data_IF_362114417854
#
_entry.id   IF_362114417854
#
_cell.length_a   1.000
_cell.length_b   1.000
_cell.length_c   1.000
_cell.angle_alpha   90.00
_cell.angle_beta   90.00
_cell.angle_gamma   90.00
#
_symmetry.space_group_name_H-M   'P 1'
#
loop_
_entity.id
_entity.type
_entity.pdbx_description
1 polymer ?
#
# COMPACT_ATOMS: atom_id res chain seq x y z
N UNK A 1 -77.24 -21.40 -40.30
CA UNK A 1 -76.79 -20.34 -40.39
C UNK A 1 -77.57 -19.37 -39.46
N UNK A 2 -76.16 -18.86 -38.04
CA UNK A 2 -75.37 -17.43 -37.66
C UNK A 2 -76.40 -16.91 -37.30
N UNK A 3 -76.05 -15.89 -36.40
CA UNK A 3 -74.72 -15.92 -35.82
C UNK A 3 -74.96 -15.08 -34.62
N UNK A 4 -73.93 -15.15 -33.48
CA UNK A 4 -73.97 -14.25 -32.02
C UNK A 4 -74.12 -12.78 -32.54
N UNK A 5 -74.39 -11.94 -31.67
CA UNK A 5 -73.73 -10.67 -30.96
C UNK A 5 -74.00 -10.19 -29.88
N UNK A 6 -73.42 -10.49 -28.42
CA UNK A 6 -73.36 -10.56 -27.03
C UNK A 6 -72.23 -9.06 -26.80
N UNK A 7 -73.30 -8.16 -26.23
CA UNK A 7 -72.34 -6.58 -25.32
C UNK A 7 -71.68 -6.82 -24.87
N UNK A 8 -70.51 -6.01 -25.03
CA UNK A 8 -68.69 -6.00 -24.30
C UNK A 8 -69.32 -5.41 -22.83
N UNK A 9 -68.74 -6.10 -21.48
CA UNK A 9 -68.50 -6.01 -20.55
C UNK A 9 -67.63 -4.91 -19.86
N UNK A 10 -68.14 -4.03 -19.02
CA UNK A 10 -67.02 -3.32 -18.35
C UNK A 10 -66.05 -4.20 -17.59
N UNK A 11 -64.95 -3.79 -17.72
CA UNK A 11 -63.41 -4.10 -17.21
C UNK A 11 -63.32 -3.18 -16.15
N UNK A 12 -63.15 -2.89 -14.92
CA UNK A 12 -63.03 -3.55 -13.50
C UNK A 12 -61.47 -3.37 -13.26
N UNK A 13 -61.71 -2.15 -12.37
CA UNK A 13 -60.40 -2.30 -11.36
C UNK A 13 -59.05 -1.83 -11.71
N UNK A 14 -58.26 -2.25 -12.62
CA UNK A 14 -56.85 -2.44 -12.93
C UNK A 14 -55.94 -0.87 -13.46
N UNK A 15 -57.16 -0.52 -14.77
CA UNK A 15 -56.63 0.95 -15.53
C UNK A 15 -56.57 2.46 -14.12
N UNK A 16 -57.44 2.34 -13.55
CA UNK A 16 -57.49 3.43 -12.51
C UNK A 16 -56.34 3.12 -11.64
N UNK A 17 -55.66 2.22 -11.24
CA UNK A 17 -54.45 2.34 -10.37
C UNK A 17 -52.90 2.32 -11.09
N UNK A 18 -53.59 1.83 -12.73
CA UNK A 18 -51.86 2.18 -13.38
C UNK A 18 -51.79 3.45 -13.51
N UNK A 19 -52.91 4.12 -13.97
CA UNK A 19 -52.81 5.58 -14.12
C UNK A 19 -52.72 6.72 -12.49
N UNK A 20 -53.12 6.16 -11.43
CA UNK A 20 -52.21 6.76 -10.40
C UNK A 20 -50.81 6.56 -9.58
N UNK A 21 -50.43 5.60 -10.69
CA UNK A 21 -48.97 5.12 -10.29
C UNK A 21 -48.07 6.03 -11.06
N UNK A 22 -48.35 5.95 -12.66
CA UNK A 22 -48.16 7.02 -13.14
C UNK A 22 -48.39 8.28 -12.90
N UNK A 23 -49.44 8.71 -12.59
CA UNK A 23 -49.16 10.38 -12.32
C UNK A 23 -48.14 10.43 -10.77
N UNK A 24 -47.90 9.54 -9.81
CA UNK A 24 -47.10 9.82 -8.67
C UNK A 24 -45.83 9.97 -9.31
N UNK A 25 -45.59 9.06 -10.39
CA UNK A 25 -44.24 9.40 -11.11
C UNK A 25 -44.35 9.92 -12.14
N UNK A 26 -44.70 10.80 -12.54
CA UNK A 26 -44.94 12.16 -12.71
C UNK A 26 -44.54 13.56 -12.26
N UNK A 27 -45.32 13.52 -10.58
CA UNK A 27 -45.08 14.11 -9.53
C UNK A 27 -44.06 14.10 -8.52
N UNK A 28 -43.72 13.39 -8.42
CA UNK A 28 -42.42 12.86 -8.01
C UNK A 28 -41.10 12.18 -7.90
N UNK A 29 -40.60 12.78 -9.30
CA UNK A 29 -39.26 12.28 -9.44
C UNK A 29 -38.11 13.23 -8.94
N UNK A 30 -38.35 14.32 -8.13
CA UNK A 30 -37.09 14.85 -7.36
C UNK A 30 -37.81 14.68 -5.51
N UNK A 31 -38.85 14.53 -5.59
CA UNK A 31 -39.06 14.48 -3.68
C UNK A 31 -38.44 13.51 -2.98
N UNK A 32 -38.32 11.85 -3.65
CA UNK A 32 -37.81 10.79 -3.51
C UNK A 32 -36.51 10.60 -3.49
N UNK A 33 -36.08 11.46 -4.41
CA UNK A 33 -34.51 11.28 -4.51
C UNK A 33 -34.12 12.27 -3.81
N UNK A 34 -34.19 13.34 -3.28
CA UNK A 34 -34.03 14.38 -2.60
C UNK A 34 -34.04 14.04 -1.02
N UNK A 35 -35.27 13.20 -0.82
CA UNK A 35 -35.27 12.17 0.85
C UNK A 35 -34.21 11.46 0.64
N UNK A 36 -33.69 10.63 -0.62
CA UNK A 36 -32.72 9.51 -0.07
C UNK A 36 -31.64 9.66 -0.22
N UNK A 37 -31.21 11.08 -0.77
CA UNK A 37 -29.81 12.08 -1.10
C UNK A 37 -29.65 12.30 0.77
N UNK A 38 -30.86 12.96 1.28
CA UNK A 38 -31.10 13.56 2.75
C UNK A 38 -30.70 12.65 3.31
N UNK A 39 -31.30 11.20 3.51
CA UNK A 39 -30.87 9.78 4.14
C UNK A 39 -29.68 9.34 3.99
N UNK A 40 -28.99 9.40 3.45
CA UNK A 40 -27.51 9.26 2.81
C UNK A 40 -27.45 7.37 2.40
N UNK A 41 -28.55 6.85 1.90
CA UNK A 41 -28.89 5.95 0.87
C UNK A 41 -28.13 5.86 -0.12
N UNK A 42 -27.56 6.92 -0.68
CA UNK A 42 -26.54 6.99 -1.84
C UNK A 42 -25.25 7.52 -1.24
N UNK A 43 -24.98 8.05 -0.24
CA UNK A 43 -23.47 8.35 -0.19
C UNK A 43 -22.70 6.99 0.24
N UNK A 44 -23.02 5.89 -0.30
CA UNK A 44 -22.01 4.98 -0.92
C UNK A 44 -20.93 5.23 -2.04
N UNK A 45 -20.60 6.49 -1.84
CA UNK A 45 -19.12 6.88 -2.18
C UNK A 45 -18.50 5.12 -2.48
N UNK A 46 -18.55 4.41 -3.36
CA UNK A 46 -17.42 3.44 -3.30
C UNK A 46 -16.33 3.18 -2.14
N UNK A 47 -16.70 2.33 -0.77
CA UNK A 47 -16.00 1.78 -0.09
C UNK A 47 -14.69 1.75 -0.89
N UNK A 48 -13.81 2.85 -0.64
CA UNK A 48 -12.24 2.75 -1.07
C UNK A 48 -12.08 0.73 -0.47
N UNK A 49 -10.58 0.30 -1.26
CA UNK A 49 -10.30 -1.24 -0.76
C UNK A 49 -10.25 -1.24 0.62
N UNK A 50 -11.08 -1.84 1.53
CA UNK A 50 -10.98 -1.70 2.92
C UNK A 50 -9.34 -1.60 3.01
N UNK A 51 -8.82 -0.66 3.49
CA UNK A 51 -7.81 -0.39 3.40
C UNK A 51 -6.88 -1.28 4.88
N UNK A 52 -6.17 -2.29 4.96
CA UNK A 52 -5.94 -2.95 5.79
C UNK A 52 -5.16 -2.21 7.10
N UNK A 53 -5.86 -1.85 8.45
CA UNK A 53 -5.34 -1.34 9.65
C UNK A 53 -4.37 -1.22 9.91
N UNK A 54 -3.46 -2.44 9.54
CA UNK A 54 -2.42 -2.73 9.58
C UNK A 54 -0.94 -1.86 8.69
N UNK A 55 -1.59 -1.03 7.55
CA UNK A 55 -0.71 -0.64 6.60
C UNK A 55 -0.01 0.51 6.93
N UNK A 56 1.38 0.50 7.22
CA UNK A 56 2.45 1.48 7.34
C UNK A 56 1.47 3.13 6.60
N UNK A 57 1.31 3.99 7.67
CA UNK A 57 1.43 5.65 7.26
C UNK A 57 2.08 6.39 7.40
N UNK A 58 2.11 7.35 6.46
CA UNK A 58 3.01 8.35 6.59
C UNK A 58 3.14 9.37 7.20
N UNK A 59 4.23 9.55 7.93
CA UNK A 59 4.71 10.39 8.82
C UNK A 59 4.55 12.12 8.44
N UNK A 60 4.32 12.92 9.07
CA UNK A 60 3.51 14.14 8.81
C UNK A 60 5.00 14.40 9.41
N UNK A 61 5.16 15.76 9.34
CA UNK A 61 6.54 16.77 9.70
C UNK A 61 6.14 16.91 11.06
N UNK A 62 7.51 16.94 11.80
CA UNK A 62 7.14 16.77 13.48
C UNK A 62 6.44 15.86 14.01
N UNK A 63 5.76 14.64 13.61
CA UNK A 63 5.08 13.85 14.31
C UNK A 63 6.41 12.57 14.57
N UNK A 64 5.89 12.00 15.35
CA UNK A 64 6.93 10.49 16.02
C UNK A 64 6.26 9.31 15.08
N UNK A 65 7.21 9.03 14.38
CA UNK A 65 7.00 7.83 14.04
C UNK A 65 6.53 6.47 14.22
N UNK A 66 6.95 6.87 15.63
CA UNK A 66 6.41 5.25 16.64
C UNK A 66 5.45 5.27 16.84
N UNK A 67 4.58 6.68 17.51
CA UNK A 67 3.24 7.08 17.82
C UNK A 67 2.34 6.74 17.12
N UNK A 68 2.46 7.30 15.75
CA UNK A 68 1.61 6.72 14.56
C UNK A 68 1.76 5.25 15.04
N UNK A 69 2.49 4.45 14.62
CA UNK A 69 2.70 3.30 14.41
C UNK A 69 1.75 2.24 15.61
N UNK A 70 1.51 3.17 16.80
CA UNK A 70 1.29 2.63 18.02
C UNK A 70 -0.57 2.78 18.28
N UNK A 71 -1.25 3.94 17.50
CA UNK A 71 -1.54 5.01 17.31
C UNK A 71 -2.52 3.78 16.29
N UNK A 72 -2.14 3.66 14.96
CA UNK A 72 -2.82 2.90 14.22
C UNK A 72 -2.84 1.13 14.83
N UNK A 73 -2.01 1.23 15.42
CA UNK A 73 -2.46 -0.31 16.01
C UNK A 73 -3.52 -0.27 16.94
N UNK A 74 -3.57 0.93 18.13
CA UNK A 74 -4.34 0.95 18.72
C UNK A 74 -6.02 0.56 17.84
N UNK A 75 -5.81 1.52 16.83
CA UNK A 75 -7.25 1.86 16.19
C UNK A 75 -7.24 0.51 15.78
N UNK A 76 -6.63 -0.06 14.98
CA UNK A 76 -6.52 -1.75 14.52
C UNK A 76 -7.23 -2.79 15.87
N UNK A 77 -7.48 -2.32 16.53
CA UNK A 77 -7.59 -3.18 17.88
C UNK A 77 -6.77 -4.29 18.30
N UNK A 78 -5.64 -4.60 17.76
CA UNK A 78 -4.02 -5.00 17.82
C UNK A 78 -3.95 -4.74 19.68
N UNK A 79 -3.98 -5.47 20.39
CA UNK A 79 -3.37 -5.42 21.89
C UNK A 79 -1.94 -6.04 21.74
N UNK A 80 -0.89 -4.85 22.21
CA UNK A 80 0.28 -5.10 22.32
C UNK A 80 0.73 -5.92 23.50
N UNK A 81 1.69 -6.77 22.80
CA UNK A 81 3.14 -7.58 23.58
C UNK A 81 3.99 -7.75 22.56
N UNK A 82 5.18 -6.98 23.20
CA UNK A 82 6.51 -6.72 22.80
C UNK A 82 7.26 -8.35 22.18
N UNK A 83 6.53 -8.66 21.09
CA UNK A 83 7.45 -9.66 20.46
C UNK A 83 7.02 -9.35 18.95
N UNK A 84 8.27 -9.19 18.36
CA UNK A 84 8.06 -8.66 16.81
C UNK A 84 7.41 -9.47 16.22
N UNK A 85 5.96 -9.83 16.01
CA UNK A 85 5.15 -10.62 15.00
C UNK A 85 4.14 -9.57 14.41
N UNK A 86 4.66 -9.24 13.20
CA UNK A 86 3.50 -8.69 12.76
C UNK A 86 2.05 -9.69 12.04
N UNK A 87 1.29 -9.97 12.50
CA UNK A 87 0.00 -10.87 12.28
C UNK A 87 0.38 -11.50 10.99
N UNK A 88 0.65 -12.97 10.84
CA UNK A 88 0.17 -13.91 10.03
C UNK A 88 -0.84 -13.98 9.47
N UNK A 89 -1.78 -13.29 9.95
CA UNK A 89 -3.55 -13.83 9.12
C UNK A 89 -3.54 -12.08 8.82
N UNK A 90 -2.97 -11.35 8.20
CA UNK A 90 -3.44 -10.51 7.39
C UNK A 90 -3.72 -11.11 5.93
N UNK A 91 -4.57 -11.01 5.62
CA UNK A 91 -5.01 -11.51 4.15
C UNK A 91 -4.01 -10.62 3.22
N UNK A 92 -2.72 -11.32 2.74
CA UNK A 92 -1.78 -10.70 2.28
C UNK A 92 -2.61 -10.49 0.91
N UNK A 93 -2.68 -9.52 0.31
CA UNK A 93 -3.43 -9.49 -1.62
C UNK A 93 -2.00 -10.40 -2.02
N UNK A 94 -2.30 -11.47 -3.26
CA UNK A 94 -1.27 -12.33 -3.61
C UNK A 94 0.11 -11.05 -4.40
N UNK A 95 -0.22 -10.30 -4.59
CA UNK A 95 0.41 -9.22 -5.23
C UNK A 95 1.14 -8.21 -4.08
N UNK A 96 1.13 -7.90 -3.22
CA UNK A 96 1.23 -6.95 -2.20
C UNK A 96 1.19 -5.59 -2.64
N UNK A 97 1.51 -4.66 -1.44
CA UNK A 97 0.84 -2.75 -1.80
C UNK A 97 2.31 -2.10 -2.22
N UNK A 98 2.41 -1.52 -3.03
CA UNK A 98 3.58 -0.31 -3.07
C UNK A 98 3.35 0.59 -2.43
N UNK A 99 3.92 1.01 -1.36
CA UNK A 99 3.32 2.29 -0.63
C UNK A 99 5.07 3.09 -1.04
N UNK A 100 4.43 3.98 -2.31
CA UNK A 100 4.95 5.07 -2.98
C UNK A 100 5.52 6.40 -2.03
N UNK A 101 6.67 6.78 -2.74
CA UNK A 101 7.18 8.11 -1.99
C UNK A 101 5.90 9.26 -2.22
N UNK A 102 5.88 10.15 -1.76
CA UNK A 102 4.70 10.94 -1.13
C UNK A 102 5.14 12.13 -2.59
N UNK A 103 3.96 12.30 -3.53
CA UNK A 103 4.32 13.54 -4.30
C UNK A 103 4.39 14.74 -3.69
N UNK A 104 4.15 15.17 -2.62
CA UNK A 104 5.02 16.19 -1.76
C UNK A 104 5.40 15.84 -0.17
N UNK A 105 7.09 15.71 -0.24
CA UNK A 105 8.22 15.19 0.42
C UNK A 105 7.91 16.23 1.44
N UNK A 106 7.45 17.71 1.15
CA UNK A 106 7.35 18.75 2.09
C UNK A 106 6.81 18.71 3.87
N UNK A 107 5.97 17.80 3.30
CA UNK A 107 4.59 17.58 4.06
C UNK A 107 4.93 16.68 5.28
N UNK A 108 5.82 15.81 5.04
CA UNK A 108 6.34 14.65 5.68
C UNK A 108 8.14 14.40 5.80
N UNK A 109 8.18 13.62 7.19
CA UNK A 109 9.42 13.42 7.71
C UNK A 109 10.63 11.93 7.12
N UNK A 110 11.09 12.25 6.80
CA UNK A 110 12.54 10.88 6.30
C UNK A 110 12.65 10.22 7.33
N UNK A 111 12.05 9.40 7.83
CA UNK A 111 13.25 8.47 8.68
C UNK A 111 13.60 7.61 8.29
N UNK A 112 15.58 6.88 8.91
CA UNK A 112 16.19 6.76 8.54
C UNK A 112 16.31 5.57 9.65
N UNK A 113 16.87 4.50 9.06
CA UNK A 113 17.66 3.04 9.67
C UNK A 113 18.99 2.78 9.23
N UNK A 114 19.73 2.77 10.07
CA UNK A 114 21.25 1.96 9.74
C UNK A 114 21.41 0.25 9.88
N UNK A 115 21.84 -0.10 8.61
CA UNK A 115 21.46 -1.33 9.03
C UNK A 115 22.84 -1.77 9.52
N UNK A 116 22.58 -2.74 10.51
CA UNK A 116 23.34 -2.77 11.92
C UNK A 116 25.24 -3.26 11.47
N UNK A 117 25.50 -4.06 10.02
CA UNK A 117 26.50 -4.77 10.15
C UNK A 117 26.78 -4.08 8.24
N UNK A 118 28.20 -3.70 8.18
CA UNK A 118 29.12 -3.35 7.00
C UNK A 118 28.32 -5.12 6.03
N UNK A 119 28.29 -4.86 4.93
CA UNK A 119 28.57 -6.40 3.49
C UNK A 119 29.76 -6.51 2.57
N UNK A 120 30.33 -7.22 2.85
CA UNK A 120 31.51 -7.52 1.76
C UNK A 120 31.30 -8.91 1.07
N UNK A 121 31.28 -8.39 0.01
CA UNK A 121 31.36 -9.27 -1.48
C UNK A 121 32.66 -9.09 -2.45
N UNK A 122 33.39 -10.46 -2.59
CA UNK A 122 33.79 -10.04 -4.26
C UNK A 122 33.10 -9.37 -5.12
N UNK A 123 33.53 -9.04 -6.15
CA UNK A 123 33.31 -8.28 -7.25
C UNK A 123 33.05 -9.70 -8.93
N UNK A 124 32.37 -9.42 -9.36
CA UNK A 124 32.12 -10.82 -10.72
C UNK A 124 33.32 -10.57 -11.57
N UNK A 125 33.62 -9.43 -11.99
CA UNK A 125 34.69 -9.17 -13.11
C UNK A 125 36.22 -9.19 -12.32
N UNK A 126 36.51 -9.28 -11.20
CA UNK A 126 37.77 -8.79 -10.84
C UNK A 126 38.01 -9.57 -9.38
N UNK A 127 39.13 -9.76 -8.86
CA UNK A 127 39.67 -10.37 -7.51
C UNK A 127 39.38 -9.42 -6.57
N UNK A 128 38.57 -8.00 -6.54
CA UNK A 128 38.68 -7.01 -5.78
C UNK A 128 37.30 -7.36 -4.83
N UNK A 129 37.61 -6.63 -3.69
CA UNK A 129 36.59 -6.75 -2.63
C UNK A 129 35.83 -5.65 -1.89
N UNK A 130 33.98 -5.44 -2.47
CA UNK A 130 33.51 -4.49 -2.05
C UNK A 130 33.45 -4.49 -0.48
N UNK A 131 33.42 -3.42 0.08
CA UNK A 131 32.46 -3.62 1.57
C UNK A 131 31.88 -2.00 1.56
N UNK A 132 30.68 -2.39 1.69
CA UNK A 132 29.69 -1.40 1.79
C UNK A 132 28.69 -1.31 2.94
N UNK A 133 28.77 -0.14 3.64
CA UNK A 133 27.45 0.71 4.88
C UNK A 133 26.25 0.87 3.99
N UNK A 134 25.18 0.36 4.88
CA UNK A 134 23.91 1.18 4.19
C UNK A 134 23.16 1.86 5.19
N UNK A 135 22.18 2.40 4.67
CA UNK A 135 21.34 2.98 5.64
C UNK A 135 19.89 3.03 4.86
N UNK A 136 18.66 3.03 5.47
CA UNK A 136 17.19 3.05 4.61
C UNK A 136 16.35 4.03 4.91
N UNK A 137 16.29 4.68 4.12
CA UNK A 137 14.90 5.92 4.07
C UNK A 137 13.41 5.32 4.01
N UNK A 138 13.03 6.04 4.78
CA UNK A 138 11.18 5.90 4.13
C UNK A 138 10.22 7.11 5.09
N UNK A 139 9.65 7.22 4.43
CA UNK A 139 8.54 8.71 5.19
C UNK A 139 7.30 8.25 5.57
N UNK A 140 7.19 6.56 5.90
CA UNK A 140 6.49 5.77 6.50
C UNK A 140 6.21 5.35 8.37
N UNK A 141 5.48 5.10 9.07
CA UNK A 141 6.12 4.80 9.98
C UNK A 141 7.34 3.98 10.09
N UNK A 142 6.94 3.83 12.00
CA UNK A 142 8.13 2.56 12.32
C UNK A 142 7.40 1.23 11.87
N UNK A 143 6.49 0.94 11.56
CA UNK A 143 6.18 -0.39 10.71
C UNK A 143 6.97 -0.88 9.45
N UNK A 144 7.59 0.38 8.92
CA UNK A 144 8.35 -0.04 7.86
C UNK A 144 9.82 -0.47 8.34
N UNK A 145 10.55 0.27 9.26
CA UNK A 145 11.78 0.11 9.66
C UNK A 145 12.12 -1.16 10.45
N UNK A 146 10.88 -1.61 11.18
CA UNK A 146 10.93 -2.87 12.24
C UNK A 146 10.55 -3.69 11.12
N UNK A 147 9.47 -3.63 10.11
CA UNK A 147 9.68 -4.96 9.35
C UNK A 147 11.40 -5.26 8.33
N UNK A 148 12.14 -3.77 8.00
CA UNK A 148 13.32 -3.99 7.76
C UNK A 148 14.10 -4.35 8.51
N UNK A 149 14.16 -4.18 9.97
CA UNK A 149 14.83 -5.12 11.01
C UNK A 149 14.63 -6.44 11.03
N UNK A 150 13.29 -7.13 11.16
CA UNK A 150 12.45 -8.35 11.24
C UNK A 150 13.09 -9.08 10.47
N UNK A 151 12.81 -8.22 8.86
CA UNK A 151 13.13 -9.24 7.73
C UNK A 151 15.12 -9.05 7.26
N UNK A 152 15.67 -8.69 8.36
CA UNK A 152 17.07 -8.07 7.52
C UNK A 152 18.23 -9.56 7.46
N UNK A 153 17.63 -10.34 7.69
CA UNK A 153 18.73 -11.49 7.19
C UNK A 153 17.94 -11.88 5.81
N UNK A 154 17.05 -12.04 5.61
CA UNK A 154 16.78 -12.08 3.99
C UNK A 154 16.77 -10.98 3.26
N UNK A 155 17.43 -9.53 3.51
CA UNK A 155 17.56 -8.53 2.55
C UNK A 155 18.77 -8.65 2.59
N UNK A 156 19.71 -9.08 4.00
CA UNK A 156 20.74 -9.08 4.04
C UNK A 156 21.28 -10.53 2.58
N UNK A 157 20.93 -11.12 2.90
CA UNK A 157 21.43 -12.58 1.84
C UNK A 157 21.10 -12.09 0.23
N UNK A 158 19.98 -11.58 0.03
CA UNK A 158 19.56 -11.07 -1.32
C UNK A 158 20.99 -9.54 -1.52
N UNK A 159 20.79 -8.70 -0.71
CA UNK A 159 21.96 -7.79 -1.30
C UNK A 159 23.22 -8.12 -1.14
N UNK A 160 23.80 -9.63 -0.70
CA UNK A 160 24.88 -10.14 -0.81
C UNK A 160 25.14 -10.97 -2.26
N UNK A 161 23.91 -11.63 -2.57
CA UNK A 161 24.07 -11.85 -3.94
C UNK A 161 23.72 -11.21 -5.19
N UNK A 162 23.19 -10.15 -5.00
CA UNK A 162 23.02 -8.72 -5.77
C UNK A 162 24.49 -8.14 -6.21
N UNK A 163 25.21 -7.82 -4.94
CA UNK A 163 26.66 -7.22 -5.18
C UNK A 163 27.57 -8.35 -5.85
N UNK A 164 27.84 -9.53 -5.36
CA UNK A 164 28.52 -10.66 -6.46
C UNK A 164 28.32 -10.61 -7.72
N UNK A 165 27.25 -9.84 -8.58
CA UNK A 165 26.93 -9.79 -9.42
C UNK A 165 27.61 -8.44 -10.30
N UNK A 166 27.77 -7.52 -9.63
CA UNK A 166 28.39 -6.39 -9.83
C UNK A 166 30.04 -6.38 -10.38
N UNK A 167 29.60 -5.20 -11.43
CA UNK A 167 31.28 -5.15 -11.72
C UNK A 167 32.04 -3.80 -11.17
N UNK A 168 33.38 -3.85 -11.30
CA UNK A 168 34.39 -2.84 -10.19
C UNK A 168 33.90 -2.00 -11.08
N UNK A 169 34.48 -1.55 -12.58
CA UNK A 169 34.62 -0.38 -13.55
C UNK A 169 33.19 -0.15 -13.44
N UNK A 170 31.88 -0.19 -13.00
CA UNK A 170 30.71 0.23 -12.76
C UNK A 170 30.75 0.90 -11.54
N UNK A 171 31.00 0.50 -10.40
CA UNK A 171 30.69 0.71 -8.91
C UNK A 171 31.82 1.89 -8.68
N UNK A 172 32.92 2.09 -9.84
CA UNK A 172 33.73 3.03 -9.37
C UNK A 172 33.16 4.43 -10.20
N UNK A 173 32.48 4.47 -10.69
CA UNK A 173 31.79 5.69 -11.09
C UNK A 173 30.85 6.17 -10.51
N UNK A 174 30.04 7.41 -10.49
CA UNK A 174 29.03 7.96 -9.42
C UNK A 174 27.41 7.55 -10.09
N UNK A 175 27.50 7.09 -11.59
CA UNK A 175 26.63 6.62 -12.31
C UNK A 175 25.96 5.28 -11.81
N UNK A 176 27.20 4.75 -12.36
CA UNK A 176 26.98 3.16 -11.09
C UNK A 176 26.64 2.75 -9.62
N UNK A 177 26.77 3.89 -9.06
CA UNK A 177 26.79 4.25 -7.37
C UNK A 177 24.97 4.36 -7.57
N UNK A 178 25.24 5.59 -8.31
CA UNK A 178 23.02 5.76 -8.35
C UNK A 178 22.17 4.64 -8.67
N UNK A 179 23.00 3.80 -10.00
CA UNK A 179 22.02 2.78 -10.29
C UNK A 179 22.47 1.49 -9.70
N UNK A 180 23.18 1.22 -8.71
CA UNK A 180 23.14 0.61 -7.32
C UNK A 180 22.02 0.59 -6.17
N UNK A 181 21.99 1.94 -6.00
CA UNK A 181 21.26 2.55 -4.79
C UNK A 181 19.51 2.37 -5.32
N UNK A 182 19.60 2.08 -6.77
CA UNK A 182 17.90 1.98 -7.04
C UNK A 182 17.98 0.65 -7.24
N UNK A 183 18.89 -0.54 -7.75
CA UNK A 183 18.57 -1.38 -7.57
C UNK A 183 18.38 -1.79 -5.91
N UNK A 184 19.18 -2.04 -4.91
CA UNK A 184 18.99 -2.35 -3.91
C UNK A 184 17.72 -1.40 -3.01
N UNK A 185 17.56 -0.65 -3.29
CA UNK A 185 15.80 -0.04 -2.85
C UNK A 185 14.84 -0.74 -3.55
N UNK A 186 14.83 -1.04 -4.67
CA UNK A 186 14.05 -1.70 -5.65
C UNK A 186 14.21 -3.57 -4.57
N UNK A 187 15.02 -4.37 -4.46
CA UNK A 187 15.61 -4.96 -4.18
C UNK A 187 15.00 -5.25 -2.64
N UNK A 188 15.14 -4.24 -2.12
CA UNK A 188 14.65 -4.12 -0.38
C UNK A 188 12.70 -4.13 -0.45
N UNK A 189 12.58 -3.40 -1.15
CA UNK A 189 11.36 -3.05 -1.19
C UNK A 189 10.28 -4.44 -2.09
N UNK A 190 10.84 -5.47 -2.75
CA UNK A 190 10.41 -6.69 -3.38
C UNK A 190 10.59 -7.40 -2.10
N UNK A 191 11.40 -7.52 -1.19
CA UNK A 191 11.65 -8.86 0.02
C UNK A 191 10.70 -8.41 0.91
N UNK A 192 10.41 -7.09 1.28
CA UNK A 192 9.50 -6.01 2.09
C UNK A 192 8.04 -6.74 1.70
N UNK A 193 8.04 -6.72 0.43
CA UNK A 193 6.03 -6.98 -0.34
C UNK A 193 6.08 -8.40 0.06
N UNK A 194 7.53 -9.53 0.05
CA UNK A 194 7.10 -10.86 -0.03
C UNK A 194 6.97 -11.40 1.44
N UNK A 195 7.67 -10.87 2.50
CA UNK A 195 7.49 -10.45 3.75
C UNK A 195 6.53 -10.58 4.65
N UNK A 196 5.87 -9.29 3.95
CA UNK A 196 4.85 -8.65 4.74
C UNK A 196 3.45 -8.15 4.16
N UNK A 197 3.34 -7.95 2.93
CA UNK A 197 2.47 -7.88 1.77
C UNK A 197 2.50 -6.49 1.50
N UNK A 198 3.86 -4.96 2.13
CA UNK A 198 3.59 -4.24 1.94
C UNK A 198 5.30 -3.37 1.58
N UNK A 199 5.35 -2.77 0.77
CA UNK A 199 7.06 -2.54 0.79
C UNK A 199 7.28 -0.79 1.48
N UNK A 200 8.00 0.23 1.19
CA UNK A 200 7.95 1.34 1.96
C UNK A 200 9.32 2.27 1.79
N UNK A 201 10.69 1.49 1.16
CA UNK A 201 11.64 1.86 1.52
C UNK A 201 11.46 3.28 0.46
N UNK A 202 12.05 4.54 0.68
CA UNK A 202 12.05 5.49 0.01
C UNK A 202 13.30 5.73 -0.98
N UNK A 203 14.32 5.38 -0.02
CA UNK A 203 15.71 5.13 -0.49
C UNK A 203 16.56 4.44 -0.06
N UNK A 204 17.73 3.97 -0.17
CA UNK A 204 19.44 3.53 0.15
C UNK A 204 19.95 4.39 0.14
N UNK A 205 20.94 4.79 1.74
CA UNK A 205 22.06 5.55 1.38
C UNK A 205 23.57 4.67 1.75
N UNK A 206 24.78 4.95 0.83
CA UNK A 206 26.19 4.35 1.32
C UNK A 206 26.35 5.07 2.46
N UNK A 207 26.62 4.38 3.40
CA UNK A 207 27.39 5.26 4.65
C UNK A 207 28.47 4.79 5.31
N UNK A 208 28.93 3.61 4.42
CA UNK A 208 30.35 3.52 3.73
C UNK A 208 30.20 2.97 2.32
N UNK A 209 31.67 3.39 1.67
CA UNK A 209 32.05 2.55 0.73
C UNK A 209 33.08 2.21 -0.36
N UNK A 210 33.68 1.17 -0.15
CA UNK A 210 35.46 0.91 0.28
C UNK A 210 34.94 -0.16 -1.71
N UNK A 211 36.27 -0.45 -2.50
CA UNK A 211 36.58 -0.98 -3.08
C UNK A 211 38.30 -1.33 -2.84
N UNK A 212 38.59 -2.61 -2.64
CA UNK A 212 39.82 -2.88 -2.32
C UNK A 212 40.55 -4.18 -2.89
#
# INVERSE_FOLDING_TARGET
MSDEAKAPKKKGGKGRLILLVLAAFLLGGAGVVGVLYGMGMFNSAPAGPVEDPNRPKLVPKGEDPVAIADKARADAGVKGEGNSHIPTDVHVPKEGVDLLRPKDVSGYQATYFQMPAPYTSNLSDSDALVQIALAVSTYYDARVTEAVKTHEMAIRSAILMMLAQEQEMTLTTPEGKQALQKKLTNLINKILKEKTGYSGIDNVYFTNFVIQ
#
